data_IF_012185344598
#
_entry.id   IF_012185344598
#
_cell.length_a   1.000
_cell.length_b   1.000
_cell.length_c   1.000
_cell.angle_alpha   90.00
_cell.angle_beta   90.00
_cell.angle_gamma   90.00
#
_symmetry.space_group_name_H-M   'P 1'
#
loop_
_entity.id
_entity.type
_entity.pdbx_description
1 polymer ?
#
# COMPACT_ATOMS: atom_id res chain seq x y z
N UNK A 1 -17.72 2.22 -20.44
CA UNK A 1 -17.60 1.72 -18.74
C UNK A 1 -16.65 2.99 -18.00
N UNK A 2 -17.27 4.17 -17.58
CA UNK A 2 -16.76 5.01 -17.25
C UNK A 2 -17.23 5.09 -15.81
N UNK A 3 -16.32 4.10 -15.18
CA UNK A 3 -16.32 4.24 -13.95
C UNK A 3 -14.94 5.22 -13.36
N UNK A 4 -15.46 6.21 -13.08
CA UNK A 4 -15.18 7.43 -12.41
C UNK A 4 -14.47 6.99 -10.91
N UNK A 5 -13.39 6.98 -11.24
CA UNK A 5 -12.74 5.91 -9.31
C UNK A 5 -12.54 7.50 -8.86
N UNK A 6 -12.99 7.61 -7.96
CA UNK A 6 -13.46 8.82 -6.92
C UNK A 6 -12.00 8.70 -5.84
N UNK A 7 -11.82 10.16 -5.75
CA UNK A 7 -10.46 10.05 -5.13
C UNK A 7 -10.95 9.57 -3.64
N UNK A 8 -9.14 8.93 -3.23
CA UNK A 8 -9.35 7.81 -1.90
C UNK A 8 -10.11 9.19 -0.68
N UNK A 9 -9.87 10.73 -0.87
CA UNK A 9 -10.01 11.12 0.00
C UNK A 9 -11.88 11.78 -0.04
N UNK A 10 -12.61 10.57 -0.89
CA UNK A 10 -14.11 10.79 -0.64
C UNK A 10 -14.16 9.55 -0.05
N UNK A 11 -13.75 8.99 0.19
CA UNK A 11 -13.85 7.32 1.13
C UNK A 11 -14.38 7.97 2.26
N UNK A 12 -15.88 7.27 2.87
CA UNK A 12 -16.14 7.91 4.22
C UNK A 12 -15.74 6.90 5.42
N UNK A 13 -15.02 8.17 6.35
CA UNK A 13 -13.99 7.03 7.58
C UNK A 13 -14.49 6.23 7.76
N UNK A 14 -15.63 5.88 7.93
CA UNK A 14 -16.60 4.69 8.61
C UNK A 14 -16.22 3.29 7.78
N UNK A 15 -16.06 3.56 6.31
CA UNK A 15 -15.37 2.57 5.60
C UNK A 15 -13.90 2.43 6.04
N UNK A 16 -12.93 3.32 6.00
CA UNK A 16 -12.00 3.28 6.55
C UNK A 16 -11.79 2.15 7.70
N UNK A 17 -12.30 2.13 8.31
CA UNK A 17 -11.92 1.97 10.17
C UNK A 17 -12.38 0.27 9.69
N UNK A 18 -12.82 -0.41 8.48
CA UNK A 18 -12.61 -1.69 8.65
C UNK A 18 -11.79 -2.24 7.45
N UNK A 19 -10.27 -1.73 6.95
CA UNK A 19 -9.39 -1.81 6.29
C UNK A 19 -8.50 -2.38 7.01
N UNK A 20 -8.36 -4.03 6.53
CA UNK A 20 -7.45 -5.01 7.00
C UNK A 20 -5.87 -4.96 6.79
N UNK A 21 -5.79 -3.97 5.79
CA UNK A 21 -4.61 -4.59 5.32
C UNK A 21 -4.54 -3.80 3.67
N UNK A 22 -3.05 -4.09 3.65
CA UNK A 22 -2.61 -3.12 2.15
C UNK A 22 -1.52 -3.84 1.45
N UNK A 23 -2.05 -4.42 0.19
CA UNK A 23 -1.09 -5.18 -1.01
C UNK A 23 -0.61 -4.22 -1.64
N UNK A 24 0.67 -4.50 -1.86
CA UNK A 24 1.40 -3.60 -2.80
C UNK A 24 2.70 -4.56 -3.72
N UNK A 25 3.17 -3.80 -4.57
CA UNK A 25 3.58 -4.01 -5.50
C UNK A 25 5.65 -3.71 -4.99
N UNK A 26 6.89 -4.82 -5.59
CA UNK A 26 7.90 -4.36 -4.97
C UNK A 26 8.72 -3.32 -6.60
N UNK A 27 8.76 -3.76 -7.49
CA UNK A 27 9.72 -3.31 -8.10
C UNK A 27 9.19 -2.03 -8.94
N UNK A 28 9.89 -1.03 -8.77
CA UNK A 28 9.33 0.61 -8.45
C UNK A 28 7.99 1.05 -8.36
N UNK A 29 7.45 0.63 -7.26
CA UNK A 29 6.90 0.42 -6.78
C UNK A 29 7.09 0.78 -4.94
N UNK A 30 7.66 -0.28 -3.96
CA UNK A 30 7.80 0.33 -2.65
C UNK A 30 9.89 0.17 -3.28
N UNK A 31 10.43 -0.62 -4.02
CA UNK A 31 11.53 0.07 -4.24
C UNK A 31 11.78 0.96 -5.68
N UNK A 32 12.75 1.50 -5.92
CA UNK A 32 13.34 2.55 -6.74
C UNK A 32 14.25 2.28 -7.12
N UNK A 33 14.47 1.63 -8.74
CA UNK A 33 16.06 1.58 -9.05
C UNK A 33 16.36 0.65 -8.10
N UNK A 34 15.68 -0.80 -7.90
CA UNK A 34 15.59 -1.98 -6.83
C UNK A 34 16.51 -1.96 -5.62
N UNK A 35 16.68 -0.30 -5.07
CA UNK A 35 16.83 0.01 -3.97
C UNK A 35 15.59 0.35 -2.80
N UNK A 36 15.31 0.34 -1.49
CA UNK A 36 14.52 0.61 -0.64
C UNK A 36 15.05 2.19 -0.35
N UNK A 37 14.00 2.76 -0.78
CA UNK A 37 14.04 4.58 0.18
C UNK A 37 13.81 4.72 1.26
N UNK A 38 14.11 5.44 2.07
CA UNK A 38 13.94 5.18 4.13
C UNK A 38 12.43 5.94 3.88
N UNK A 39 12.21 6.37 3.37
CA UNK A 39 10.74 6.60 3.63
C UNK A 39 9.45 5.99 2.98
N UNK A 40 9.82 4.85 1.72
CA UNK A 40 8.99 3.87 1.89
C UNK A 40 9.33 2.65 3.13
N UNK A 41 10.02 2.53 3.75
CA UNK A 41 10.55 1.29 4.52
C UNK A 41 9.85 2.06 5.86
N UNK A 42 9.73 3.41 6.44
CA UNK A 42 9.36 4.18 7.40
C UNK A 42 7.45 3.86 6.92
N UNK A 43 6.91 3.97 5.97
CA UNK A 43 5.42 3.98 5.94
C UNK A 43 4.98 2.48 5.91
N UNK A 44 6.27 1.66 5.46
CA UNK A 44 5.68 0.17 5.66
C UNK A 44 5.70 0.34 7.18
N UNK A 45 6.64 0.42 8.45
CA UNK A 45 6.52 0.50 9.86
C UNK A 45 5.61 0.88 10.12
N UNK A 46 4.87 2.05 9.59
CA UNK A 46 3.95 2.93 10.10
C UNK A 46 2.58 2.37 9.84
N UNK A 47 2.12 1.28 8.98
CA UNK A 47 1.29 0.85 8.47
C UNK A 47 1.40 -0.66 9.33
N UNK A 48 2.42 -1.35 9.87
CA UNK A 48 2.34 -2.17 10.24
C UNK A 48 2.31 -1.81 12.00
N UNK A 49 2.91 -0.96 12.37
CA UNK A 49 2.27 -0.13 13.55
C UNK A 49 0.92 0.22 14.10
N UNK A 50 0.32 0.47 12.96
CA UNK A 50 -1.24 0.96 12.66
C UNK A 50 -2.39 -0.29 13.05
N UNK A 51 -1.34 -1.55 12.62
CA UNK A 51 -2.30 -3.08 12.81
C UNK A 51 -2.53 -3.49 11.54
N UNK A 52 -2.07 -2.95 10.27
CA UNK A 52 -2.59 -3.22 8.83
C UNK A 52 -1.75 -4.66 8.52
N UNK A 53 -2.43 -5.42 7.81
CA UNK A 53 -1.42 -6.33 7.27
C UNK A 53 -1.38 -6.19 5.75
N UNK A 54 0.55 -6.76 5.85
CA UNK A 54 1.06 -5.89 4.60
C UNK A 54 1.72 -7.43 3.87
N UNK A 55 1.17 -7.19 2.56
CA UNK A 55 1.27 -8.60 1.46
C UNK A 55 1.49 -8.05 0.35
N UNK A 56 3.20 -8.26 0.21
CA UNK A 56 3.82 -8.02 -1.33
C UNK A 56 3.60 -9.06 -2.35
N UNK A 57 2.59 -8.25 -3.23
CA UNK A 57 2.21 -8.91 -4.65
C UNK A 57 3.25 -8.83 -5.29
N UNK A 58 4.19 -9.65 -6.02
CA UNK A 58 4.90 -9.01 -7.33
C UNK A 58 5.15 -10.82 -8.38
N UNK A 59 5.52 -9.79 -9.23
CA UNK A 59 5.71 -11.24 -10.44
C UNK A 59 7.02 -11.66 -10.27
N UNK A 60 8.10 -11.39 -9.46
CA UNK A 60 9.18 -11.59 -9.22
C UNK A 60 9.63 -13.65 -8.80
N UNK A 61 9.84 -14.42 -9.12
CA UNK A 61 10.22 -15.67 -8.91
C UNK A 61 10.56 -15.27 -7.22
N UNK A 62 10.10 -16.58 -6.36
CA UNK A 62 10.53 -15.95 -5.18
C UNK A 62 11.46 -17.24 -4.74
#
# INVERSE_FOLDING_TARGET
MNDNIAPIENISPDLLQNLQGVLFDIDDTFTTHGKIPACSLSALWYLKNAGLKLISVTGRPA
#
